data_IF_343425797835
#
_entry.id   IF_343425797835
#
_cell.length_a   1.000
_cell.length_b   1.000
_cell.length_c   1.000
_cell.angle_alpha   90.00
_cell.angle_beta   90.00
_cell.angle_gamma   90.00
#
_symmetry.space_group_name_H-M   'P 1'
#
loop_
_entity.id
_entity.type
_entity.pdbx_description
1 polymer ?
#
# COMPACT_ATOMS: atom_id res chain seq x y z
N UNK A 1 8.17 -4.42 7.71
CA UNK A 1 6.79 -5.12 7.31
C UNK A 1 6.54 -6.24 8.24
N UNK A 2 7.95 -7.20 7.95
CA UNK A 2 7.63 -8.46 8.80
C UNK A 2 7.34 -8.67 10.38
N UNK A 3 8.19 -7.51 10.71
CA UNK A 3 7.67 -7.21 12.34
C UNK A 3 6.10 -6.78 12.63
N UNK A 4 5.63 -6.26 11.81
CA UNK A 4 4.44 -6.11 11.57
C UNK A 4 3.12 -6.99 11.27
N UNK A 5 3.42 -7.71 10.37
CA UNK A 5 2.53 -8.94 10.00
C UNK A 5 2.81 -10.51 10.26
N UNK A 6 4.18 -10.02 11.15
CA UNK A 6 4.71 -11.75 11.50
C UNK A 6 4.57 -12.73 10.13
N UNK A 7 4.46 -12.37 9.25
CA UNK A 7 4.32 -13.38 7.73
C UNK A 7 5.29 -13.07 6.92
N UNK A 8 5.55 -13.79 5.89
CA UNK A 8 6.10 -13.16 4.77
C UNK A 8 5.34 -12.59 3.94
N UNK A 9 5.88 -11.12 3.25
CA UNK A 9 5.00 -10.14 2.93
C UNK A 9 5.44 -9.60 1.18
N UNK A 10 4.52 -10.14 0.49
CA UNK A 10 5.06 -9.83 -0.97
C UNK A 10 4.31 -8.48 -1.59
N UNK A 11 5.65 -6.99 -1.33
CA UNK A 11 5.32 -5.59 -1.69
C UNK A 11 4.60 -5.53 -2.79
N UNK A 12 3.74 -4.85 -3.51
CA UNK A 12 3.28 -4.50 -4.67
C UNK A 12 3.39 -3.11 -5.28
N UNK A 13 3.70 -2.70 -6.23
CA UNK A 13 3.72 -1.25 -6.82
C UNK A 13 2.98 -1.67 -7.90
N UNK A 14 1.76 -0.50 -8.03
CA UNK A 14 1.69 -0.22 -9.31
C UNK A 14 1.99 0.41 -10.29
N UNK A 15 1.60 0.75 -11.67
CA UNK A 15 2.03 1.57 -12.74
C UNK A 15 1.61 2.76 -12.70
N UNK A 16 0.60 3.21 -11.84
CA UNK A 16 0.26 4.32 -11.71
C UNK A 16 0.48 5.45 -10.23
N UNK A 17 1.47 4.21 -9.67
CA UNK A 17 1.97 4.94 -8.26
C UNK A 17 3.52 5.27 -8.78
N UNK A 18 3.84 4.43 -9.68
CA UNK A 18 5.26 4.58 -10.20
C UNK A 18 5.41 6.11 -11.23
N UNK A 19 4.30 6.10 -12.04
CA UNK A 19 4.34 7.46 -12.51
C UNK A 19 4.15 8.49 -12.16
N UNK A 20 3.35 8.52 -10.82
CA UNK A 20 3.23 9.75 -9.67
C UNK A 20 4.51 10.20 -9.37
N UNK A 21 5.28 8.92 -8.68
CA UNK A 21 6.47 9.21 -8.08
C UNK A 21 7.55 9.73 -9.13
N UNK A 22 7.61 9.45 -10.31
CA UNK A 22 8.29 10.07 -11.39
C UNK A 22 7.98 11.40 -11.60
N UNK A 23 6.88 11.87 -11.37
CA UNK A 23 6.60 13.25 -11.62
C UNK A 23 6.80 14.46 -10.31
N UNK A 24 7.25 13.56 -9.25
CA UNK A 24 7.43 14.69 -8.10
C UNK A 24 9.17 14.73 -8.43
N UNK A 25 9.55 15.60 -7.45
CA UNK A 25 11.28 16.50 -7.72
C UNK A 25 12.17 15.54 -7.21
N UNK A 26 13.27 15.96 -7.77
CA UNK A 26 14.81 14.89 -8.16
C UNK A 26 15.04 14.57 -6.23
N UNK A 27 14.37 15.10 -5.31
CA UNK A 27 14.27 14.82 -3.83
C UNK A 27 13.86 13.63 -3.12
N UNK A 28 12.61 13.11 -4.52
CA UNK A 28 12.23 11.68 -4.08
C UNK A 28 13.07 10.77 -5.15
N UNK A 29 13.96 10.89 -5.59
CA UNK A 29 14.58 9.91 -5.93
C UNK A 29 15.12 8.58 -5.57
N UNK A 30 15.33 8.73 -4.47
CA UNK A 30 15.61 7.78 -4.02
C UNK A 30 14.33 6.91 -3.56
N UNK A 31 13.08 7.42 -3.19
CA UNK A 31 11.56 6.80 -3.46
C UNK A 31 11.80 5.93 -4.63
N UNK A 32 12.06 6.69 -5.67
CA UNK A 32 11.69 6.21 -6.94
C UNK A 32 12.53 5.02 -7.32
N UNK A 33 13.77 4.78 -6.46
CA UNK A 33 14.71 3.80 -6.77
C UNK A 33 14.27 2.60 -5.82
N UNK A 34 13.87 3.32 -4.82
CA UNK A 34 13.30 1.92 -4.49
C UNK A 34 11.93 1.52 -4.47
N UNK A 35 11.43 1.76 -5.03
CA UNK A 35 9.98 1.52 -5.80
C UNK A 35 10.25 0.59 -7.25
N UNK A 36 11.48 0.93 -7.59
CA UNK A 36 11.69 0.23 -9.03
C UNK A 36 12.42 -0.90 -8.48
N UNK A 37 12.41 -1.46 -7.03
CA UNK A 37 13.79 -2.38 -6.76
C UNK A 37 13.07 -3.88 -7.50
N UNK A 38 13.77 -4.97 -7.92
CA UNK A 38 13.08 -5.84 -8.19
C UNK A 38 12.22 -7.01 -7.13
N UNK A 39 12.54 -6.84 -5.74
CA UNK A 39 11.71 -7.52 -4.49
C UNK A 39 10.38 -6.79 -4.50
N UNK A 40 9.75 -5.68 -5.27
CA UNK A 40 8.76 -5.47 -5.35
C UNK A 40 7.93 -6.34 -6.76
N UNK A 41 6.58 -6.63 -6.21
CA UNK A 41 6.08 -6.91 -7.42
C UNK A 41 5.60 -5.57 -8.27
N UNK A 42 5.76 -5.40 -9.69
CA UNK A 42 4.69 -4.71 -10.17
C UNK A 42 3.27 -4.94 -10.51
N UNK A 43 2.51 -4.54 -10.66
CA UNK A 43 0.94 -4.61 -10.80
C UNK A 43 1.06 -3.65 -12.28
N UNK A 44 0.32 -4.42 -13.22
CA UNK A 44 0.28 -3.82 -14.34
C UNK A 44 -1.45 -2.67 -14.25
N UNK A 45 -1.16 -1.59 -14.12
CA UNK A 45 -2.23 -0.98 -14.63
C UNK A 45 -3.11 -1.13 -15.93
N UNK A 46 -4.34 -0.83 -16.47
CA UNK A 46 -5.58 -1.25 -17.13
C UNK A 46 -6.47 -0.05 -17.37
N UNK A 47 -5.89 1.44 -16.68
CA UNK A 47 -7.08 2.51 -17.13
C UNK A 47 -5.67 3.78 -17.69
N UNK A 48 -6.47 5.01 -18.08
CA UNK A 48 -5.95 5.62 -18.51
C UNK A 48 -5.76 6.46 -17.06
N UNK A 49 -4.51 7.46 -17.55
CA UNK A 49 -4.16 8.20 -16.62
C UNK A 49 -3.45 8.10 -15.50
N UNK A 50 -3.12 9.05 -14.29
CA UNK A 50 -2.35 8.27 -13.33
C UNK A 50 -2.41 8.75 -12.28
N UNK A 51 -3.35 9.09 -11.47
CA UNK A 51 -4.13 9.20 -10.06
C UNK A 51 -4.12 7.59 -9.51
N UNK A 52 -3.37 7.63 -8.48
CA UNK A 52 -3.09 6.17 -7.65
C UNK A 52 -4.00 6.20 -7.07
N UNK A 53 -4.59 7.16 -6.58
CA UNK A 53 -5.72 6.54 -5.48
C UNK A 53 -6.77 6.23 -5.95
N UNK A 54 -7.29 6.42 -7.17
CA UNK A 54 -8.56 5.77 -7.96
C UNK A 54 -8.28 4.60 -8.46
N UNK A 55 -6.93 4.12 -8.81
CA UNK A 55 -6.60 2.83 -8.89
C UNK A 55 -6.42 1.69 -7.78
N UNK A 56 -6.02 2.27 -6.79
CA UNK A 56 -5.99 1.35 -5.65
C UNK A 56 -7.35 1.05 -5.15
N UNK A 57 -8.30 2.15 -4.80
CA UNK A 57 -9.45 1.76 -4.68
C UNK A 57 -10.30 1.05 -5.43
N UNK A 58 -9.94 1.36 -6.75
CA UNK A 58 -10.54 -0.10 -7.17
C UNK A 58 -10.23 -1.35 -7.47
N UNK A 59 -8.99 -1.63 -7.14
CA UNK A 59 -8.36 -2.90 -6.97
C UNK A 59 -8.34 -3.35 -6.46
N UNK A 60 -8.28 -2.74 -5.18
CA UNK A 60 -9.30 -3.50 -3.65
C UNK A 60 -10.63 -3.84 -3.78
N UNK A 61 -11.24 -3.02 -4.19
CA UNK A 61 -12.73 -3.57 -4.40
C UNK A 61 -13.24 -4.45 -5.31
N UNK A 62 -12.30 -4.93 -6.34
CA UNK A 62 -12.69 -5.75 -7.36
C UNK A 62 -11.80 -6.67 -6.16
N UNK A 63 -10.69 -6.70 -6.10
CA UNK A 63 -9.95 -7.96 -5.46
C UNK A 63 -9.45 -7.66 -3.71
N UNK A 64 -10.14 -8.41 -3.17
CA UNK A 64 -10.19 -7.68 -1.53
C UNK A 64 -9.14 -8.53 -0.86
N UNK A 65 -8.26 -9.13 -1.85
CA UNK A 65 -6.35 -9.93 -1.43
C UNK A 65 -5.16 -9.10 -0.84
N UNK A 66 -5.77 -8.01 -0.91
CA UNK A 66 -4.93 -6.73 -0.90
C UNK A 66 -4.63 -6.17 0.86
N UNK A 67 -3.72 -5.47 1.52
CA UNK A 67 -3.30 -4.72 2.58
C UNK A 67 -2.62 -3.50 1.78
N UNK A 68 -3.83 -1.91 1.74
CA UNK A 68 -3.48 -1.01 1.39
C UNK A 68 -2.29 -0.32 2.44
N UNK A 69 -0.48 -0.08 1.99
CA UNK A 69 0.22 0.81 2.67
C UNK A 69 -0.34 2.03 2.30
N UNK A 70 -1.13 3.11 3.43
CA UNK A 70 -0.71 4.55 2.78
C UNK A 70 -0.64 5.23 4.18
N UNK A 71 -0.29 6.57 4.02
CA UNK A 71 -0.32 7.48 5.07
C UNK A 71 -1.43 8.63 4.89
N UNK A 72 -1.90 8.71 3.46
CA UNK A 72 -2.81 9.64 3.09
C UNK A 72 -4.12 9.89 3.98
N UNK A 73 -4.33 10.34 4.31
CA UNK A 73 -5.83 11.09 5.14
C UNK A 73 -7.05 10.48 3.77
N UNK A 74 -7.17 11.30 3.25
CA UNK A 74 -8.20 10.99 2.45
C UNK A 74 -8.32 9.18 2.00
N UNK A 75 -7.24 8.85 1.42
CA UNK A 75 -7.23 7.45 0.86
C UNK A 75 -7.49 6.66 1.68
N UNK A 76 -6.99 6.74 2.74
CA UNK A 76 -7.44 5.84 4.04
C UNK A 76 -9.41 6.16 4.49
N UNK A 77 -10.14 7.42 4.48
CA UNK A 77 -11.23 7.60 4.49
C UNK A 77 -11.93 6.81 3.38
N UNK A 78 -11.21 6.58 2.12
CA UNK A 78 -12.10 5.97 0.56
C UNK A 78 -12.18 4.47 0.93
N UNK A 79 -10.90 4.05 1.69
CA UNK A 79 -10.34 2.51 2.07
C UNK A 79 -11.44 1.96 2.51
N UNK A 80 -11.88 2.59 3.79
CA UNK A 80 -12.43 2.12 5.36
C UNK A 80 -13.90 1.92 4.38
N UNK A 81 -14.38 2.61 3.38
CA UNK A 81 -15.63 1.86 3.00
C UNK A 81 -15.47 0.94 2.37
N UNK A 82 -14.63 0.31 2.12
CA UNK A 82 -14.44 -1.00 1.43
C UNK A 82 -14.17 -2.21 2.71
N UNK A 83 -15.20 -3.18 2.38
CA UNK A 83 -14.90 -4.07 3.70
C UNK A 83 -13.99 -4.81 3.45
N UNK A 84 -13.21 -5.36 4.35
CA UNK A 84 -12.51 -6.32 4.59
C UNK A 84 -10.69 -6.01 3.68
N UNK A 85 -10.92 -4.81 3.76
CA UNK A 85 -9.23 -4.26 3.18
C UNK A 85 -8.84 -3.46 4.24
N UNK A 86 -7.72 -4.27 4.89
CA UNK A 86 -6.80 -3.91 5.98
C UNK A 86 -6.01 -2.61 5.90
N UNK A 87 -5.94 -1.98 6.23
CA UNK A 87 -4.86 -0.57 5.86
C UNK A 87 -3.56 -0.61 6.91
N UNK A 88 -2.07 -0.60 5.92
CA UNK A 88 -1.22 -0.19 6.99
C UNK A 88 -0.50 1.29 6.74
N UNK A 89 -0.15 1.35 7.90
CA UNK A 89 1.01 3.39 8.08
C UNK A 89 2.00 2.72 8.82
N UNK A 90 2.71 4.02 9.00
CA UNK A 90 3.66 4.61 10.09
C UNK A 90 3.22 5.20 10.82
N UNK A 91 3.63 5.14 11.72
CA UNK A 91 3.35 5.82 12.87
C UNK A 91 4.61 5.46 14.27
N UNK A 92 4.92 6.04 15.02
CA UNK A 92 6.15 6.26 15.99
C UNK A 92 7.55 5.19 15.34
N UNK A 93 7.92 5.24 14.05
CA UNK A 93 8.94 4.91 13.69
C UNK A 93 8.43 3.18 13.23
N UNK A 94 7.40 2.61 13.38
CA UNK A 94 6.79 1.71 13.09
C UNK A 94 5.58 1.80 12.30
N UNK A 95 5.54 0.33 11.58
CA UNK A 95 3.90 0.20 10.88
C UNK A 95 3.00 -0.51 11.74
N UNK A 96 1.81 -0.11 11.69
CA UNK A 96 0.53 -0.22 12.18
C UNK A 96 -0.24 -1.01 11.17
N UNK A 97 -1.26 -1.30 11.28
CA UNK A 97 -2.18 -1.63 10.97
C UNK A 97 -3.45 -1.96 11.50
N UNK A 98 -4.54 -1.02 10.92
CA UNK A 98 -6.21 -1.08 11.47
C UNK A 98 -6.65 -2.06 9.99
N UNK A 99 -7.77 -2.59 11.05
CA UNK A 99 -8.97 -3.50 10.35
C UNK A 99 -8.22 -4.37 9.80
N UNK A 100 -7.45 -5.25 10.92
CA UNK A 100 -6.84 -6.60 10.29
C UNK A 100 -7.26 -7.81 11.60
N UNK A 101 -8.29 -8.62 11.12
CA UNK A 101 -8.64 -9.72 12.71
C UNK A 101 -7.44 -9.73 13.42
N UNK A 102 -8.08 -9.71 14.89
CA UNK A 102 -6.97 -10.19 15.41
C UNK A 102 -6.39 -11.60 15.96
N UNK A 103 -7.07 -12.15 14.82
CA UNK A 103 -6.88 -13.82 15.05
C UNK A 103 -5.26 -14.17 14.63
N UNK A 104 -4.40 -13.29 14.26
CA UNK A 104 -3.14 -12.93 13.83
C UNK A 104 -1.90 -12.55 14.23
N UNK A 105 -2.56 -11.72 15.14
CA UNK A 105 -1.24 -11.20 16.17
C UNK A 105 -0.99 -11.60 17.10
N UNK A 106 0.19 -12.29 17.24
CA UNK A 106 1.26 -12.91 18.28
C UNK A 106 1.00 -12.08 19.20
N UNK A 107 0.72 -13.20 20.28
CA UNK A 107 -0.23 -12.29 21.85
C UNK A 107 1.45 -11.81 22.24
N UNK A 108 1.89 -10.81 22.10
CA UNK A 108 3.44 -10.32 22.69
C UNK A 108 2.75 -9.95 24.38
N UNK A 109 2.73 -11.00 25.09
CA UNK A 109 3.05 -10.98 26.58
C UNK A 109 4.55 -11.40 26.68
#
# INVERSE_FOLDING_TARGET
MLDCLAAPTTVCVTDCVIAELQKLPKKYAVALRVARDRRFRRLVCTHKGTYADDCLVNRVAAHRVFIVATCDRDLKRRIRKVPGVPIMYISGHKYKVERLPETLAPTLK
#
